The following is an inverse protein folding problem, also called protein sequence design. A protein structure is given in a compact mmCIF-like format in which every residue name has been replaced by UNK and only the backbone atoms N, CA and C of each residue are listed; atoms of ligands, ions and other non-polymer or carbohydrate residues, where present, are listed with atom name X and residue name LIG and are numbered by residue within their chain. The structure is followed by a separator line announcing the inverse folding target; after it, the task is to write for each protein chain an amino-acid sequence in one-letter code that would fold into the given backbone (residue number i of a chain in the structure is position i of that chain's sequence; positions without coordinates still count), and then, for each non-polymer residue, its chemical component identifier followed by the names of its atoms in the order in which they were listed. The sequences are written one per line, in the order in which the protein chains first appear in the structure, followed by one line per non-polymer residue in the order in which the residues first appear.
data_IF_575958025273
#
_entry.id   IF_575958025273
#
_cell.length_a   1.000
_cell.length_b   1.000
_cell.length_c   1.000
_cell.angle_alpha   90.00
_cell.angle_beta   90.00
_cell.angle_gamma   90.00
#
_symmetry.space_group_name_H-M   'P 1'
#
loop_
_entity.id
_entity.type
_entity.pdbx_description
1 polymer ?
#
# COMPACT_ATOMS: atom_id res chain seq x y z
N UNK A 1 8.06 49.36 44.47
CA UNK A 1 7.13 49.51 42.99
C UNK A 1 7.21 47.66 42.86
N UNK A 2 5.56 48.09 42.96
CA UNK A 2 5.35 46.52 42.48
C UNK A 2 4.62 46.29 41.12
N UNK A 3 5.53 45.29 40.96
CA UNK A 3 5.40 45.03 39.26
C UNK A 3 3.98 43.81 39.56
N UNK A 4 2.42 43.32 39.17
CA UNK A 4 2.19 42.23 39.28
C UNK A 4 1.54 41.88 37.62
N UNK A 5 2.05 40.70 37.59
CA UNK A 5 1.97 39.99 35.65
C UNK A 5 0.88 39.48 36.14
N UNK A 6 0.01 39.88 35.13
CA UNK A 6 -1.15 39.34 34.91
C UNK A 6 -1.17 38.20 33.96
N UNK A 7 -1.58 36.79 34.78
CA UNK A 7 -1.68 35.46 34.03
C UNK A 7 -3.07 35.23 32.99
N UNK A 8 -2.89 35.64 32.13
CA UNK A 8 -3.75 35.88 31.11
C UNK A 8 -4.64 33.80 30.98
N UNK A 9 -5.33 33.03 31.54
CA UNK A 9 -6.13 32.18 30.90
C UNK A 9 -6.54 32.05 29.40
N UNK A 10 -6.16 31.22 28.55
CA UNK A 10 -6.12 30.72 27.33
C UNK A 10 -7.35 29.64 27.52
N UNK A 11 -8.94 29.77 27.49
CA UNK A 11 -10.01 28.67 27.60
C UNK A 11 -10.13 28.57 26.13
N UNK A 12 -9.52 27.08 25.98
CA UNK A 12 -10.02 26.66 24.86
C UNK A 12 -11.11 25.25 25.05
N UNK A 13 -12.07 26.51 24.14
CA UNK A 13 -13.34 25.45 23.96
C UNK A 13 -13.68 24.15 23.43
N UNK A 14 -14.38 23.22 23.76
CA UNK A 14 -14.34 21.89 23.25
C UNK A 14 -15.25 22.07 21.85
N UNK A 15 -14.98 21.88 20.72
CA UNK A 15 -15.57 21.39 19.59
C UNK A 15 -16.80 20.94 19.54
N UNK A 16 -18.16 21.62 19.33
CA UNK A 16 -19.62 20.76 19.11
C UNK A 16 -19.12 19.98 18.18
N UNK A 17 -19.31 18.44 18.39
CA UNK A 17 -19.97 17.82 17.13
C UNK A 17 -21.36 18.14 16.56
N UNK A 18 -21.30 17.94 15.73
CA UNK A 18 -22.85 18.32 15.18
C UNK A 18 -23.46 16.89 14.96
N UNK A 19 -25.00 17.12 14.75
CA UNK A 19 -25.53 15.02 15.24
C UNK A 19 -25.37 15.36 13.37
N UNK A 20 -25.35 13.83 12.62
CA UNK A 20 -25.09 13.65 11.54
C UNK A 20 -27.24 13.58 10.82
N UNK A 21 -27.44 14.15 9.65
CA UNK A 21 -28.59 14.25 9.92
C UNK A 21 -28.97 12.59 9.28
N UNK A 22 -30.44 11.56 9.42
CA UNK A 22 -30.79 10.68 9.60
C UNK A 22 -31.19 10.84 7.97
N UNK A 23 -30.99 9.60 7.52
CA UNK A 23 -31.31 9.31 6.40
C UNK A 23 -32.87 9.08 5.72
N UNK A 24 -33.66 10.31 5.37
CA UNK A 24 -35.05 9.86 4.87
C UNK A 24 -35.36 8.52 3.99
N UNK A 25 -36.59 7.67 4.15
CA UNK A 25 -36.69 6.77 3.67
C UNK A 25 -37.70 7.15 2.93
N UNK A 26 -37.74 7.20 1.43
CA UNK A 26 -38.37 7.53 0.43
C UNK A 26 -39.10 6.08 0.13
N UNK A 27 -40.35 6.18 0.41
CA UNK A 27 -41.41 4.95 -0.02
C UNK A 27 -41.35 5.53 -1.97
N UNK A 28 -41.36 3.59 -1.70
CA UNK A 28 -42.24 3.51 -3.29
C UNK A 28 -42.24 4.15 -5.04
N UNK A 29 -40.87 3.76 -5.62
CA UNK A 29 -41.65 3.84 -7.14
C UNK A 29 -41.21 2.48 -7.83
N UNK A 30 -42.37 1.36 -8.05
CA UNK A 30 -42.26 0.29 -8.93
C UNK A 30 -41.88 0.59 -10.06
N UNK A 31 -40.97 -0.01 -10.34
CA UNK A 31 -40.37 0.11 -11.86
C UNK A 31 -40.54 -1.21 -12.56
N UNK A 32 -41.26 -1.33 -13.70
CA UNK A 32 -41.77 -2.53 -14.12
C UNK A 32 -40.40 -2.99 -14.73
N UNK A 33 -40.51 -4.80 -15.10
CA UNK A 33 -39.75 -5.64 -15.43
C UNK A 33 -40.08 -5.50 -17.14
N UNK A 34 -39.22 -5.07 -17.90
CA UNK A 34 -39.46 -5.30 -19.69
C UNK A 34 -38.26 -6.62 -19.52
N UNK A 35 -39.28 -7.42 -19.88
CA UNK A 35 -38.86 -8.68 -20.60
C UNK A 35 -37.94 -8.39 -21.72
N UNK A 36 -36.60 -8.81 -22.04
CA UNK A 36 -36.34 -8.96 -23.50
C UNK A 36 -36.85 -9.59 -24.29
N UNK A 37 -37.40 -9.89 -25.21
CA UNK A 37 -38.01 -10.71 -26.41
C UNK A 37 -36.99 -11.85 -27.23
N UNK A 38 -37.24 -13.57 -27.05
CA UNK A 38 -36.76 -14.35 -27.71
C UNK A 38 -36.31 -13.84 -28.68
N UNK A 39 -35.23 -14.21 -29.17
CA UNK A 39 -34.26 -14.30 -30.47
C UNK A 39 -33.95 -15.76 -30.43
N UNK A 40 -34.79 -15.73 -31.99
CA UNK A 40 -34.54 -17.12 -32.78
C UNK A 40 -32.99 -17.65 -33.47
N UNK A 41 -33.12 -18.85 -33.15
CA UNK A 41 -31.67 -19.30 -33.52
C UNK A 41 -31.86 -19.33 -35.40
N UNK A 42 -31.30 -18.65 -36.07
CA UNK A 42 -30.82 -18.48 -37.17
C UNK A 42 -29.61 -19.91 -37.80
N UNK A 43 -30.02 -20.89 -37.85
CA UNK A 43 -28.67 -21.56 -38.56
C UNK A 43 -28.60 -21.29 -39.88
N UNK A 44 -26.91 -21.00 -39.99
CA UNK A 44 -26.55 -20.52 -41.10
C UNK A 44 -25.09 -21.43 -41.25
N UNK A 45 -25.22 -22.12 -42.69
CA UNK A 45 -24.38 -23.06 -43.20
C UNK A 45 -22.68 -23.14 -42.97
N UNK A 46 -22.15 -23.95 -42.26
CA UNK A 46 -20.72 -23.93 -42.48
C UNK A 46 -20.20 -24.37 -44.15
N UNK A 47 -19.52 -23.49 -44.07
CA UNK A 47 -18.52 -23.63 -45.38
C UNK A 47 -17.20 -23.62 -45.14
N UNK A 48 -16.37 -24.88 -44.91
CA UNK A 48 -14.99 -24.83 -44.76
C UNK A 48 -14.07 -24.06 -45.27
N UNK A 49 -13.48 -23.23 -44.08
CA UNK A 49 -12.16 -22.45 -44.69
C UNK A 49 -10.92 -23.51 -44.97
N UNK A 50 -10.05 -22.67 -45.72
CA UNK A 50 -8.82 -23.68 -46.23
C UNK A 50 -7.86 -23.45 -45.24
N UNK A 51 -7.14 -24.61 -44.43
CA UNK A 51 -5.70 -24.42 -43.98
C UNK A 51 -4.56 -23.61 -44.09
N UNK A 52 -4.29 -22.99 -43.18
CA UNK A 52 -3.24 -22.05 -43.40
C UNK A 52 -2.01 -22.71 -42.99
N UNK A 53 -1.01 -22.72 -44.29
CA UNK A 53 0.13 -23.40 -44.36
C UNK A 53 1.28 -23.28 -42.37
N UNK A 54 1.58 -23.99 -42.47
CA UNK A 54 2.72 -24.31 -41.03
C UNK A 54 3.54 -23.35 -41.89
N UNK A 55 3.91 -21.63 -41.32
CA UNK A 55 5.18 -21.32 -41.74
C UNK A 55 6.50 -21.57 -40.49
N UNK A 56 6.92 -21.58 -40.96
CA UNK A 56 8.31 -21.82 -39.59
C UNK A 56 8.57 -21.13 -39.31
N UNK A 57 7.96 -20.73 -37.37
CA UNK A 57 8.31 -19.98 -36.48
C UNK A 57 9.70 -19.38 -36.47
N UNK A 58 9.95 -18.48 -37.01
CA UNK A 58 11.44 -17.69 -36.56
C UNK A 58 11.73 -17.81 -34.85
N UNK A 59 13.11 -18.36 -34.47
CA UNK A 59 13.14 -18.21 -32.76
C UNK A 59 12.70 -17.14 -32.09
N UNK A 60 11.92 -17.39 -31.22
CA UNK A 60 11.93 -15.57 -30.42
C UNK A 60 13.42 -15.40 -29.69
N UNK A 61 13.74 -14.54 -29.97
CA UNK A 61 15.21 -13.81 -29.29
C UNK A 61 14.44 -13.86 -28.21
N UNK A 62 15.06 -14.67 -27.02
CA UNK A 62 15.27 -15.03 -25.74
C UNK A 62 15.67 -13.68 -25.32
N UNK A 63 15.43 -12.58 -24.71
CA UNK A 63 16.02 -10.94 -24.49
C UNK A 63 16.64 -11.75 -22.84
N UNK A 64 17.99 -11.51 -23.30
CA UNK A 64 18.94 -11.60 -22.51
C UNK A 64 18.80 -11.00 -21.11
N UNK A 65 18.32 -11.27 -20.36
CA UNK A 65 18.02 -10.86 -18.38
C UNK A 65 19.64 -10.28 -18.42
N UNK A 66 19.86 -9.43 -18.65
CA UNK A 66 20.90 -9.00 -18.53
C UNK A 66 21.03 -9.14 -17.00
N UNK A 67 21.87 -10.26 -16.39
CA UNK A 67 22.22 -10.73 -14.97
C UNK A 67 22.65 -9.51 -13.77
N UNK A 68 22.41 -8.61 -13.46
CA UNK A 68 22.96 -7.43 -12.66
C UNK A 68 23.00 -8.57 -11.59
N UNK A 69 24.51 -8.98 -11.06
CA UNK A 69 24.56 -8.95 -9.58
C UNK A 69 23.54 -8.76 -8.34
N UNK A 70 23.07 -9.84 -8.03
CA UNK A 70 22.09 -9.56 -6.48
C UNK A 70 23.17 -8.60 -5.71
N UNK A 71 22.22 -7.25 -5.28
CA UNK A 71 22.58 -6.64 -4.10
C UNK A 71 23.17 -6.82 -3.01
N UNK A 72 23.94 -6.81 -2.01
CA UNK A 72 24.73 -7.54 -1.19
C UNK A 72 25.39 -6.61 -0.40
N UNK A 73 25.23 -6.52 1.45
CA UNK A 73 25.74 -5.63 2.00
C UNK A 73 24.70 -5.86 2.86
N UNK A 74 24.77 -4.88 4.30
CA UNK A 74 24.29 -4.36 4.89
C UNK A 74 22.90 -3.23 4.60
N UNK A 75 21.94 -3.07 5.63
CA UNK A 75 20.84 -2.00 5.16
C UNK A 75 21.30 -0.76 4.31
N UNK A 76 22.01 -0.63 4.93
CA UNK A 76 22.40 1.21 4.33
C UNK A 76 23.70 0.86 3.23
N UNK A 77 24.05 0.24 2.75
CA UNK A 77 24.35 -0.36 1.74
C UNK A 77 23.82 -0.71 0.67
N UNK A 78 22.74 -1.93 1.05
CA UNK A 78 21.17 -2.40 -0.04
C UNK A 78 21.13 -1.24 -0.44
N UNK A 79 20.24 -0.34 0.15
CA UNK A 79 19.18 0.89 0.03
C UNK A 79 20.19 1.90 -0.71
N UNK A 80 21.58 2.30 -0.92
CA UNK A 80 22.79 2.94 -1.41
C UNK A 80 22.51 2.28 -2.78
N UNK A 81 23.00 1.44 -2.98
CA UNK A 81 22.52 0.09 -4.14
C UNK A 81 21.32 0.37 -5.06
N UNK A 82 20.45 0.23 -4.25
CA UNK A 82 18.90 0.40 -5.12
C UNK A 82 18.16 1.32 -5.16
N UNK A 83 18.73 2.74 -4.48
CA UNK A 83 17.68 3.81 -4.86
C UNK A 83 17.77 4.34 -6.15
N UNK A 84 16.22 4.35 -6.35
CA UNK A 84 15.62 4.76 -7.88
C UNK A 84 14.71 6.07 -7.39
N UNK A 85 14.33 6.65 -8.80
CA UNK A 85 12.87 7.71 -8.53
C UNK A 85 11.81 6.89 -9.09
N UNK A 86 12.18 5.56 -9.85
CA UNK A 86 11.32 4.65 -10.39
C UNK A 86 11.30 3.12 -9.43
N UNK A 87 9.88 2.82 -8.93
CA UNK A 87 9.70 1.77 -8.08
C UNK A 87 9.71 0.66 -8.98
N UNK A 88 9.40 0.91 -10.16
CA UNK A 88 9.54 -0.56 -11.25
C UNK A 88 8.22 -1.26 -11.61
N UNK A 89 7.40 -1.73 -10.68
CA UNK A 89 6.10 -2.16 -10.72
C UNK A 89 5.01 -1.12 -9.93
N UNK A 90 3.49 -0.73 -10.48
CA UNK A 90 2.51 -0.32 -10.08
C UNK A 90 2.84 -1.18 -7.90
N UNK A 91 2.73 -2.74 -7.43
CA UNK A 91 3.14 -3.30 -6.54
C UNK A 91 4.02 -2.44 -5.93
N UNK A 92 5.28 -2.48 -6.05
CA UNK A 92 6.47 -1.83 -5.82
C UNK A 92 6.30 -0.16 -5.43
N UNK A 93 5.40 0.46 -6.32
CA UNK A 93 5.04 1.85 -6.25
C UNK A 93 4.07 2.00 -4.79
N UNK A 94 2.98 0.99 -4.60
CA UNK A 94 2.11 0.97 -3.43
C UNK A 94 3.05 0.64 -2.67
N UNK A 95 3.95 -0.07 -2.14
CA UNK A 95 4.56 -0.71 -0.92
C UNK A 95 5.47 0.59 -0.58
N UNK A 96 6.52 1.30 -1.63
CA UNK A 96 7.41 2.43 -1.57
C UNK A 96 6.37 3.42 -1.49
N UNK A 97 5.48 4.09 -1.69
CA UNK A 97 4.19 5.31 -1.25
C UNK A 97 3.81 5.04 0.23
N UNK A 98 3.30 4.14 0.79
CA UNK A 98 3.17 3.23 1.88
C UNK A 98 4.29 3.19 2.91
N UNK A 99 5.34 2.85 2.80
CA UNK A 99 6.74 3.48 3.34
C UNK A 99 6.92 4.53 3.11
N UNK A 100 7.02 5.77 2.01
CA UNK A 100 7.48 6.63 2.50
C UNK A 100 6.41 7.87 3.31
N UNK A 101 5.30 7.77 3.02
CA UNK A 101 4.25 8.08 3.91
C UNK A 101 4.31 7.80 5.75
N UNK A 102 4.37 6.51 5.72
CA UNK A 102 4.56 6.58 7.16
C UNK A 102 5.49 6.38 7.78
N UNK A 103 6.69 6.34 7.17
CA UNK A 103 8.19 6.13 7.94
C UNK A 103 9.35 6.77 6.88
N UNK A 104 9.27 7.93 6.15
CA UNK A 104 9.97 8.42 6.17
C UNK A 104 11.04 9.48 6.64
N UNK A 105 10.92 9.94 8.02
CA UNK A 105 11.37 10.33 8.64
C UNK A 105 11.69 9.38 9.92
N UNK A 106 11.94 7.76 9.98
CA UNK A 106 12.47 7.08 10.63
C UNK A 106 13.87 6.47 10.45
N UNK A 107 14.05 5.96 11.23
CA UNK A 107 15.96 5.02 10.74
C UNK A 107 15.21 3.83 9.75
N UNK A 108 16.13 3.73 8.58
CA UNK A 108 16.41 2.49 7.87
C UNK A 108 15.17 1.25 8.19
N UNK A 109 15.62 0.97 9.27
CA UNK A 109 15.18 -0.48 9.98
C UNK A 109 13.72 0.17 10.68
N UNK A 110 13.19 1.16 10.67
CA UNK A 110 12.03 1.36 10.94
C UNK A 110 10.67 1.58 9.76
N UNK A 111 11.65 2.34 8.55
CA UNK A 111 11.45 1.67 7.19
C UNK A 111 10.64 0.51 6.94
N UNK A 112 11.77 -0.10 7.00
CA UNK A 112 11.84 -1.68 6.54
C UNK A 112 10.73 -2.53 7.42
N UNK A 113 10.89 -2.21 8.83
CA UNK A 113 9.76 -2.84 9.94
C UNK A 113 8.52 -2.61 9.34
N UNK A 114 8.00 -1.11 8.54
CA UNK A 114 6.98 -0.79 8.05
C UNK A 114 6.55 -1.59 6.53
N UNK A 115 7.52 -1.60 5.78
CA UNK A 115 7.42 -2.26 4.99
C UNK A 115 7.25 -3.53 4.72
N UNK A 116 8.12 -4.40 5.83
CA UNK A 116 7.70 -6.17 6.36
C UNK A 116 6.29 -5.89 6.59
N UNK A 117 5.83 -5.56 7.70
CA UNK A 117 4.07 -5.90 7.75
C UNK A 117 3.10 -5.37 6.75
N UNK A 118 3.38 -4.78 5.66
CA UNK A 118 2.91 -5.04 4.17
C UNK A 118 3.35 -6.17 3.58
N UNK A 119 4.31 -6.32 3.42
CA UNK A 119 4.82 -8.23 2.50
C UNK A 119 4.02 -8.79 3.83
N UNK A 120 3.92 -9.05 4.93
CA UNK A 120 3.58 -10.08 5.70
C UNK A 120 1.90 -10.17 5.89
N UNK A 121 1.37 -8.76 5.71
CA UNK A 121 -0.42 -8.95 5.52
C UNK A 121 -0.31 -9.42 4.27
N UNK A 122 0.09 -9.22 2.86
CA UNK A 122 -0.18 -9.62 1.88
C UNK A 122 0.00 -11.00 1.82
N UNK A 123 0.44 -11.86 2.67
CA UNK A 123 1.18 -13.17 2.41
C UNK A 123 0.45 -13.70 3.45
N UNK A 124 -0.58 -13.22 4.29
CA UNK A 124 -0.78 -13.65 5.63
C UNK A 124 -2.49 -14.25 5.37
N UNK A 125 -2.88 -14.27 4.30
CA UNK A 125 -4.11 -14.98 4.57
C UNK A 125 -5.49 -14.00 4.95
N UNK A 126 -4.59 -13.17 5.93
CA UNK A 126 -6.30 -12.62 6.44
C UNK A 126 -6.05 -11.12 5.82
N UNK A 127 -5.61 -10.63 5.00
CA UNK A 127 -5.85 -9.56 4.49
C UNK A 127 -5.85 -9.51 3.01
N UNK A 128 -5.67 -8.46 1.58
CA UNK A 128 -5.34 -8.80 0.05
C UNK A 128 -4.38 -9.15 -0.23
N UNK A 129 -3.98 -10.37 -0.85
CA UNK A 129 -3.19 -10.72 -1.28
C UNK A 129 -2.04 -9.87 -2.06
N UNK A 130 -2.15 -8.78 -2.41
CA UNK A 130 -1.30 -7.90 -3.35
C UNK A 130 -0.99 -6.63 -2.26
N UNK A 131 0.41 -5.73 -2.57
CA UNK A 131 0.77 -4.63 -1.70
C UNK A 131 -0.15 -3.52 -1.48
N UNK A 132 -0.94 -3.33 -3.23
CA UNK A 132 -1.74 -2.76 -3.28
C UNK A 132 -3.19 -2.60 -2.85
N UNK A 133 -3.35 -3.91 -2.60
CA UNK A 133 -4.90 -4.38 -2.03
C UNK A 133 -4.66 -3.69 -0.68
N UNK A 134 -3.15 -4.18 -0.14
CA UNK A 134 -3.32 -4.06 1.76
C UNK A 134 -3.13 -2.70 1.51
N UNK A 135 -2.49 -1.80 0.94
CA UNK A 135 -2.60 -0.31 1.49
C UNK A 135 -3.57 0.70 1.36
N UNK A 136 -4.14 0.12 -0.13
CA UNK A 136 -6.03 0.44 -0.55
C UNK A 136 -6.89 0.32 0.38
N UNK A 137 -6.56 -0.76 1.10
CA UNK A 137 -7.83 -1.71 1.99
C UNK A 137 -8.36 -0.15 3.02
N UNK A 138 -9.61 0.03 3.47
CA UNK A 138 -10.39 1.29 3.72
C UNK A 138 -10.25 0.49 4.97
N UNK A 139 -9.49 2.33 5.63
CA UNK A 139 -9.41 2.65 6.70
C UNK A 139 -8.11 2.16 7.35
N UNK A 140 -7.14 1.64 6.82
CA UNK A 140 -5.69 1.20 7.08
C UNK A 140 -4.46 2.07 7.00
N UNK A 141 -4.81 2.90 6.12
CA UNK A 141 -3.75 4.08 6.13
C UNK A 141 -4.54 5.78 6.44
N UNK A 142 -4.09 6.36 6.48
CA UNK A 142 -4.69 7.73 6.78
C UNK A 142 -4.48 8.87 5.46
N UNK A 143 -3.44 8.48 5.19
CA UNK A 143 -2.89 9.36 3.79
C UNK A 143 -3.54 8.70 2.99
N UNK A 144 -4.59 7.71 2.50
CA UNK A 144 -5.54 6.77 1.13
C UNK A 144 -6.06 7.92 1.33
N UNK A 145 -6.72 8.40 0.61
CA UNK A 145 -8.20 9.01 0.47
C UNK A 145 -8.64 8.39 -0.77
N UNK A 146 -10.01 7.64 -0.85
CA UNK A 146 -10.56 7.08 -1.99
C UNK A 146 -9.73 5.50 -2.19
N UNK A 147 -9.04 5.72 -3.57
CA UNK A 147 -8.15 4.40 -3.87
C UNK A 147 -6.95 5.48 -4.43
N UNK A 148 -6.55 6.69 -3.78
CA UNK A 148 -5.28 7.35 -4.37
C UNK A 148 -4.68 7.79 -3.16
N UNK A 149 -2.84 7.74 -3.09
CA UNK A 149 -1.99 8.44 -2.61
C UNK A 149 -2.19 9.97 -2.97
N UNK A 150 -1.35 10.95 -2.04
CA UNK A 150 -1.50 11.51 -2.11
C UNK A 150 0.14 12.01 -3.17
N UNK A 151 0.49 13.34 -4.23
CA UNK A 151 1.03 13.34 -4.94
C UNK A 151 2.60 13.56 -3.85
N UNK A 152 3.29 12.80 -4.58
CA UNK A 152 4.73 12.27 -4.00
C UNK A 152 6.01 13.12 -4.47
N UNK A 153 6.63 13.64 -4.52
CA UNK A 153 7.93 14.14 -4.91
C UNK A 153 8.99 13.14 -5.15
N UNK A 154 8.77 12.58 -6.23
CA UNK A 154 9.81 11.51 -6.76
C UNK A 154 11.26 11.47 -7.24
N UNK A 155 11.53 13.10 -7.10
CA UNK A 155 12.85 13.08 -7.26
C UNK A 155 13.58 13.29 -5.70
N UNK A 156 13.07 13.38 -4.74
CA UNK A 156 13.20 13.73 -3.62
C UNK A 156 13.93 12.23 -2.75
N UNK A 157 15.26 12.25 -1.79
CA UNK A 157 15.77 11.62 -1.09
C UNK A 157 14.74 10.59 -0.62
N UNK A 158 13.88 11.37 -0.08
CA UNK A 158 12.68 10.08 0.57
C UNK A 158 12.33 9.23 0.04
N UNK A 159 11.80 9.94 -1.06
CA UNK A 159 10.66 8.41 -1.99
C UNK A 159 11.85 7.64 -2.61
N UNK A 160 13.24 8.11 -3.00
CA UNK A 160 14.06 7.06 -3.40
C UNK A 160 14.48 6.06 -2.65
N UNK A 161 14.70 6.62 -0.80
CA UNK A 161 15.04 5.32 -0.20
C UNK A 161 13.76 4.64 0.03
N UNK A 162 12.60 4.93 -0.31
CA UNK A 162 11.68 4.00 0.20
C UNK A 162 11.14 3.28 -0.82
N UNK A 163 11.55 3.79 -2.16
CA UNK A 163 11.73 2.99 -3.40
C UNK A 163 12.84 1.60 -2.84
N UNK A 164 13.96 2.02 -2.51
CA UNK A 164 15.18 0.85 -2.27
C UNK A 164 14.31 0.42 -0.99
N UNK A 165 13.66 0.41 -0.14
CA UNK A 165 13.71 -0.07 0.97
C UNK A 165 12.15 -1.39 0.68
N UNK A 166 11.99 -0.59 -0.43
CA UNK A 166 10.13 -1.60 -0.77
C UNK A 166 10.86 -3.02 -1.94
N UNK A 167 12.09 -2.30 -2.36
CA UNK A 167 12.94 -3.42 -3.40
C UNK A 167 13.56 -4.59 -2.51
N UNK A 168 14.15 -3.66 -1.05
CA UNK A 168 14.30 -5.20 -0.17
C UNK A 168 13.88 -5.91 0.60
N UNK A 169 12.97 -5.09 0.52
CA UNK A 169 11.53 -6.26 1.47
C UNK A 169 10.97 -7.28 0.03
N UNK A 170 10.61 -6.58 -1.29
CA UNK A 170 10.33 -7.84 -1.70
C UNK A 170 11.21 -8.89 -2.24
N UNK A 171 12.50 -8.57 -2.33
CA UNK A 171 13.42 -9.37 -2.70
C UNK A 171 13.73 -10.24 -1.81
N UNK A 172 13.48 -9.85 0.04
CA UNK A 172 14.17 -10.51 0.90
C UNK A 172 15.53 -10.31 1.38
N UNK A 173 16.07 -9.28 0.73
CA UNK A 173 17.38 -8.72 0.57
C UNK A 173 17.69 -8.94 2.01
N UNK A 174 17.16 -8.05 3.06
CA UNK A 174 17.65 -7.89 4.95
C UNK A 174 16.47 -8.39 5.54
N UNK A 175 16.39 -8.98 6.57
CA UNK A 175 15.79 -9.55 7.61
C UNK A 175 15.29 -8.15 8.95
N UNK A 176 13.85 -7.84 8.91
CA UNK A 176 13.54 -6.56 9.75
C UNK A 176 13.79 -7.45 10.97
N UNK A 177 13.61 -6.67 12.62
CA UNK A 177 14.02 -7.39 13.75
C UNK A 177 12.20 -7.55 13.93
N UNK A 178 11.67 -7.25 13.30
CA UNK A 178 10.11 -7.34 13.80
C UNK A 178 9.32 -8.15 12.50
N UNK A 179 10.13 -9.21 12.11
CA UNK A 179 9.99 -10.54 10.73
C UNK A 179 8.19 -10.63 10.53
N UNK A 180 7.90 -11.62 11.62
CA UNK A 180 6.24 -11.89 11.93
C UNK A 180 5.33 -10.64 11.85
N UNK A 181 5.37 -9.05 12.51
CA UNK A 181 4.56 -8.04 12.63
C UNK A 181 3.91 -8.28 11.81
N UNK A 182 2.34 -7.78 12.03
CA UNK A 182 1.06 -7.65 10.87
C UNK A 182 0.58 -6.30 11.35
N UNK A 183 0.32 -5.76 12.73
CA UNK A 183 0.28 -4.63 12.91
C UNK A 183 1.32 -3.96 13.58
N UNK A 184 1.19 -2.51 13.53
CA UNK A 184 1.87 -1.24 14.12
C UNK A 184 0.84 0.00 14.71
N UNK A 185 1.67 0.92 15.16
CA UNK A 185 1.28 2.20 16.16
C UNK A 185 2.07 2.85 16.19
N UNK A 186 2.05 4.55 16.28
CA UNK A 186 3.01 5.23 16.74
C UNK A 186 3.31 5.14 18.13
N UNK A 187 4.32 5.38 19.03
CA UNK A 187 4.54 5.33 20.02
C UNK A 187 4.18 5.95 21.10
N UNK A 188 3.19 7.14 20.20
CA UNK A 188 2.88 8.25 21.38
C UNK A 188 1.38 7.58 21.57
N UNK A 189 0.52 6.71 20.74
CA UNK A 189 -0.34 6.66 20.73
C UNK A 189 -0.50 4.81 21.85
N UNK A 190 -1.71 4.62 22.56
CA UNK A 190 -1.78 3.28 23.31
C UNK A 190 -3.16 2.72 22.59
N UNK A 191 -3.21 1.62 21.66
CA UNK A 191 -4.29 1.43 21.36
C UNK A 191 -4.84 0.49 22.44
N UNK A 192 -6.28 0.18 22.85
CA UNK A 192 -6.44 -0.94 23.80
C UNK A 192 -6.08 -2.67 22.98
N UNK A 193 -5.48 -2.92 22.27
CA UNK A 193 -5.24 -4.00 21.44
C UNK A 193 -4.42 -4.89 22.37
N UNK A 194 -5.58 -6.25 22.55
CA UNK A 194 -5.28 -7.40 23.11
C UNK A 194 -4.37 -8.32 21.77
N UNK A 195 -3.50 -7.80 21.46
CA UNK A 195 -2.50 -8.16 20.15
C UNK A 195 -1.18 -8.90 20.89
N UNK A 196 -0.39 -9.83 20.14
CA UNK A 196 0.99 -9.93 21.30
C UNK A 196 1.94 -9.24 20.46
N UNK A 197 2.82 -8.15 21.54
CA UNK A 197 3.85 -7.28 20.90
C UNK A 197 5.05 -8.05 20.86
N UNK A 198 5.80 -7.50 19.62
CA UNK A 198 6.64 -8.30 19.21
C UNK A 198 8.50 -7.09 18.89
N UNK A 199 7.87 -6.02 18.89
CA UNK A 199 9.03 -4.98 19.05
C UNK A 199 9.06 -3.52 19.14
N UNK A 200 9.81 -3.02 19.38
CA UNK A 200 9.74 -1.43 19.05
C UNK A 200 10.55 -1.00 18.66
N UNK A 201 11.06 -0.57 16.78
CA UNK A 201 11.55 -0.31 16.03
C UNK A 201 11.18 1.23 15.66
N UNK A 202 12.20 2.73 16.28
CA UNK A 202 12.29 3.78 15.80
C UNK A 202 10.74 3.99 16.38
N UNK A 203 9.98 5.22 16.35
CA UNK A 203 8.85 5.69 16.64
C UNK A 203 7.45 4.51 16.74
N UNK A 204 7.75 3.56 16.29
CA UNK A 204 6.52 2.41 16.11
C UNK A 204 6.93 1.26 17.03
N UNK A 205 5.79 0.77 17.27
CA UNK A 205 5.36 -0.32 18.51
C UNK A 205 4.75 -1.48 17.18
N UNK A 206 5.45 -2.75 17.80
CA UNK A 206 5.05 -3.90 16.06
C UNK A 206 4.32 -4.98 16.94
N UNK A 207 3.28 -5.55 16.54
CA UNK A 207 2.47 -6.56 16.63
C UNK A 207 2.04 -7.34 15.88
N UNK A 208 1.69 -8.74 16.27
CA UNK A 208 1.34 -10.05 15.59
C UNK A 208 -0.27 -10.55 15.74
#
# INVERSE_FOLDING_TARGET
MLVIAALGASSVAPAQVAPLPEPLIGTGSTLAMVVPEKINPLTDELAPLPDPAIEAGTPATKSAATDKPKPTGDLHSLVSQLRSSEAGSRELECLAGAIYFESKSEPLSGQLAVGQVIANRSKSGRFPSSYCGVVFQRSQFSFVRGRAMPPIPRSSHQWKTAVAVAQIVHQALHVSTVPKALFFHARRVSPRWRLTRVGTVGNHVFYR
#
